data_IF_310770070678
#
_entry.id   IF_310770070678
#
_cell.length_a   1.000
_cell.length_b   1.000
_cell.length_c   1.000
_cell.angle_alpha   90.00
_cell.angle_beta   90.00
_cell.angle_gamma   90.00
#
_symmetry.space_group_name_H-M   'P 1'
#
loop_
_entity.id
_entity.type
_entity.pdbx_description
1 polymer ?
#
# COMPACT_ATOMS: atom_id res chain seq x y z
N UNK A 1 -19.11 42.61 -49.00
CA UNK A 1 -19.34 41.30 -47.58
C UNK A 1 -18.59 40.57 -47.96
N UNK A 2 -17.73 40.08 -47.07
CA UNK A 2 -16.66 39.09 -47.42
C UNK A 2 -17.07 37.65 -47.27
N UNK A 3 -17.03 37.11 -48.25
CA UNK A 3 -17.73 35.61 -48.11
C UNK A 3 -16.26 34.96 -46.96
N UNK A 4 -16.99 34.54 -45.85
CA UNK A 4 -16.61 33.46 -44.65
C UNK A 4 -15.92 32.63 -45.62
N UNK A 5 -14.79 31.78 -45.54
CA UNK A 5 -14.11 30.66 -46.18
C UNK A 5 -14.93 29.24 -45.59
N UNK A 6 -15.10 28.41 -46.51
CA UNK A 6 -15.84 27.30 -45.97
C UNK A 6 -14.71 26.89 -45.05
N UNK A 7 -15.20 26.56 -43.87
CA UNK A 7 -14.64 25.71 -42.92
C UNK A 7 -15.05 24.23 -42.70
N UNK A 8 -13.66 23.22 -43.24
CA UNK A 8 -14.02 21.99 -43.09
C UNK A 8 -13.90 21.18 -41.04
N UNK A 9 -15.66 20.95 -41.56
CA UNK A 9 -15.25 19.89 -39.72
C UNK A 9 -15.64 18.34 -39.49
N UNK A 10 -15.44 17.95 -41.20
CA UNK A 10 -14.73 16.52 -40.87
C UNK A 10 -14.36 15.72 -39.88
N UNK A 11 -13.04 15.87 -39.78
CA UNK A 11 -12.32 15.67 -39.08
C UNK A 11 -12.30 16.01 -37.54
N UNK A 12 -13.33 17.21 -36.83
CA UNK A 12 -14.47 16.91 -35.79
C UNK A 12 -15.31 15.92 -35.61
N UNK A 13 -16.10 15.40 -36.39
CA UNK A 13 -16.76 14.90 -36.74
C UNK A 13 -16.10 13.40 -36.19
N UNK A 14 -15.11 12.97 -36.92
CA UNK A 14 -14.51 11.86 -36.86
C UNK A 14 -13.93 11.76 -35.27
N UNK A 15 -13.90 12.76 -34.76
CA UNK A 15 -13.17 13.06 -33.48
C UNK A 15 -14.69 12.53 -32.41
N UNK A 16 -15.39 13.26 -32.62
CA UNK A 16 -16.61 12.80 -31.78
C UNK A 16 -17.27 11.19 -31.91
N UNK A 17 -17.36 11.02 -33.32
CA UNK A 17 -17.63 9.31 -33.20
C UNK A 17 -16.46 8.41 -32.47
N UNK A 18 -14.87 8.84 -32.31
CA UNK A 18 -14.02 7.78 -31.52
C UNK A 18 -14.48 8.25 -30.34
N UNK A 19 -14.65 9.70 -29.51
CA UNK A 19 -14.57 9.57 -28.43
C UNK A 19 -16.07 8.75 -27.80
N UNK A 20 -17.32 8.87 -28.79
CA UNK A 20 -18.47 8.08 -28.04
C UNK A 20 -18.30 6.85 -28.36
N UNK A 21 -17.40 6.22 -28.71
CA UNK A 21 -17.56 4.31 -29.15
C UNK A 21 -16.68 4.28 -27.34
N UNK A 22 -16.31 5.64 -26.59
CA UNK A 22 -15.80 5.06 -25.22
C UNK A 22 -17.46 4.84 -24.68
N UNK A 23 -17.87 3.90 -23.87
CA UNK A 23 -19.04 3.47 -23.07
C UNK A 23 -18.77 4.05 -21.51
N UNK A 24 -20.09 4.19 -21.33
CA UNK A 24 -19.95 4.34 -19.74
C UNK A 24 -19.61 2.86 -18.98
N UNK A 25 -19.81 2.21 -19.37
CA UNK A 25 -18.72 0.85 -18.59
C UNK A 25 -17.58 0.85 -18.73
N UNK A 26 -16.86 1.18 -19.97
CA UNK A 26 -15.31 1.69 -20.07
C UNK A 26 -14.69 2.67 -19.01
N UNK A 27 -15.27 3.61 -19.06
CA UNK A 27 -15.15 4.80 -17.69
C UNK A 27 -15.08 4.35 -16.82
N UNK A 28 -16.78 3.38 -16.49
CA UNK A 28 -16.48 2.57 -15.04
C UNK A 28 -15.10 2.01 -14.76
N UNK A 29 -14.85 1.01 -15.67
CA UNK A 29 -13.71 0.22 -15.45
C UNK A 29 -12.30 1.11 -15.34
N UNK A 30 -12.28 2.19 -15.90
CA UNK A 30 -11.39 2.70 -15.94
C UNK A 30 -10.78 3.42 -14.79
N UNK A 31 -11.94 3.79 -13.97
CA UNK A 31 -12.04 4.88 -12.64
C UNK A 31 -11.91 3.50 -11.83
N UNK A 32 -12.39 2.86 -12.07
CA UNK A 32 -11.67 1.27 -10.91
C UNK A 32 -10.12 0.78 -10.99
N UNK A 33 -9.76 0.82 -12.64
CA UNK A 33 -8.34 0.61 -12.40
C UNK A 33 -7.39 1.73 -11.66
N UNK A 34 -8.10 2.61 -12.10
CA UNK A 34 -7.09 3.89 -11.67
C UNK A 34 -6.95 4.19 -9.84
N UNK A 35 -8.42 4.01 -9.05
CA UNK A 35 -8.52 3.68 -7.77
C UNK A 35 -7.40 2.53 -7.37
N UNK A 36 -8.17 1.43 -7.80
CA UNK A 36 -7.12 0.16 -7.57
C UNK A 36 -5.25 0.18 -7.31
N UNK A 37 -5.13 1.03 -8.69
CA UNK A 37 -3.19 1.61 -9.07
C UNK A 37 -3.09 2.70 -7.90
N UNK A 38 -3.66 3.71 -7.25
CA UNK A 38 -3.76 4.30 -6.29
C UNK A 38 -3.45 3.58 -4.69
N UNK A 39 -4.86 2.69 -4.36
CA UNK A 39 -4.49 2.13 -3.56
C UNK A 39 -3.65 1.03 -3.51
N UNK A 40 -3.01 0.66 -4.35
CA UNK A 40 -1.81 -0.23 -4.16
C UNK A 40 -0.47 0.40 -4.33
N UNK A 41 -0.56 1.80 -4.63
CA UNK A 41 0.88 2.49 -4.48
C UNK A 41 0.90 2.90 -3.28
N UNK A 42 -0.24 3.12 -2.15
CA UNK A 42 -0.44 3.46 -1.07
C UNK A 42 -0.01 2.56 -0.01
N UNK A 43 -0.11 1.49 -0.48
CA UNK A 43 -0.17 0.12 0.31
C UNK A 43 1.44 -0.07 0.39
N UNK A 44 1.76 -0.08 -1.06
CA UNK A 44 3.06 -0.30 -0.72
C UNK A 44 4.24 0.63 -0.16
N UNK A 45 3.46 1.47 -0.66
CA UNK A 45 4.56 2.40 0.40
C UNK A 45 4.18 2.55 2.10
N UNK A 46 2.98 2.36 2.65
CA UNK A 46 2.92 2.39 3.96
C UNK A 46 3.23 0.79 4.45
N UNK A 47 3.79 0.34 3.78
CA UNK A 47 4.03 -1.47 4.36
C UNK A 47 5.78 -1.17 4.43
N UNK A 48 6.49 -0.55 3.90
CA UNK A 48 7.71 -0.10 3.30
C UNK A 48 7.93 0.69 4.63
N UNK A 49 7.10 1.60 5.29
CA UNK A 49 7.86 2.45 6.53
C UNK A 49 7.07 1.64 7.89
N UNK A 50 6.62 1.39 7.52
CA UNK A 50 5.24 0.06 8.61
C UNK A 50 6.87 -0.74 9.75
N UNK A 51 6.97 -0.14 10.35
CA UNK A 51 8.36 -0.54 11.66
C UNK A 51 7.95 -2.55 12.04
N UNK A 52 8.77 -3.09 12.34
CA UNK A 52 9.22 -4.77 12.61
C UNK A 52 9.43 -4.48 14.23
N UNK A 53 8.78 -4.96 14.81
CA UNK A 53 9.72 -5.06 16.35
C UNK A 53 10.54 -6.44 15.74
N UNK A 54 11.67 -6.20 16.25
CA UNK A 54 13.05 -7.38 16.58
C UNK A 54 12.92 -7.88 18.14
N UNK A 55 12.72 -9.13 18.62
CA UNK A 55 12.52 -9.26 19.92
C UNK A 55 13.79 -10.40 19.90
N UNK A 56 14.72 -10.44 18.94
CA UNK A 56 15.96 -11.26 19.22
C UNK A 56 17.04 -10.69 20.17
N UNK A 57 17.49 -11.59 20.86
CA UNK A 57 18.67 -10.47 21.83
C UNK A 57 19.28 -11.88 21.61
N UNK A 58 20.97 -11.27 21.86
CA UNK A 58 22.33 -12.26 22.02
C UNK A 58 22.52 -12.74 23.14
N UNK A 59 22.88 -13.94 23.24
CA UNK A 59 23.03 -14.89 24.48
C UNK A 59 24.77 -15.07 24.25
N UNK A 60 25.20 -15.51 25.49
CA UNK A 60 26.52 -15.93 25.29
C UNK A 60 26.20 -17.39 25.97
N UNK A 61 26.53 -18.65 25.04
CA UNK A 61 26.26 -20.06 25.23
C UNK A 61 27.96 -20.41 25.50
N UNK A 62 28.34 -21.72 25.69
CA UNK A 62 28.95 -22.45 26.41
C UNK A 62 29.12 -23.57 25.54
N UNK A 63 29.41 -23.96 25.03
CA UNK A 63 29.74 -25.05 23.84
C UNK A 63 29.52 -26.13 24.81
N UNK A 64 28.90 -27.21 24.83
CA UNK A 64 28.72 -28.67 25.66
C UNK A 64 29.64 -29.63 24.95
N UNK A 65 29.81 -29.74 24.28
CA UNK A 65 30.32 -30.66 23.52
C UNK A 65 31.50 -30.10 21.67
N UNK A 66 32.67 -30.82 21.61
CA UNK A 66 33.06 -30.66 20.40
C UNK A 66 32.26 -30.33 19.08
N UNK A 67 31.95 -29.39 18.27
CA UNK A 67 31.45 -29.23 16.66
C UNK A 67 32.05 -28.56 15.89
N UNK A 68 31.37 -28.66 14.31
CA UNK A 68 32.69 -28.11 13.61
C UNK A 68 33.41 -26.47 13.69
N UNK A 69 32.18 -25.68 14.59
CA UNK A 69 32.48 -24.31 14.59
C UNK A 69 33.11 -23.96 15.74
N UNK A 70 33.08 -25.04 17.09
CA UNK A 70 32.89 -24.06 18.44
C UNK A 70 33.42 -25.66 18.68
N UNK A 71 34.83 -25.54 19.95
CA UNK A 71 35.13 -26.86 20.47
C UNK A 71 34.31 -26.76 22.26
N UNK A 72 34.58 -27.85 22.83
CA UNK A 72 34.13 -27.73 24.27
C UNK A 72 34.74 -27.09 24.78
N UNK A 73 33.63 -26.53 25.56
CA UNK A 73 34.37 -24.85 26.64
C UNK A 73 34.25 -23.54 25.27
N UNK A 74 34.11 -23.48 24.57
CA UNK A 74 34.32 -22.24 23.96
C UNK A 74 33.14 -21.52 24.14
N UNK A 75 33.01 -20.11 24.61
CA UNK A 75 32.11 -19.30 24.67
C UNK A 75 31.79 -18.56 23.34
N UNK A 76 30.53 -18.85 22.92
CA UNK A 76 29.84 -18.23 21.45
C UNK A 76 28.65 -17.30 21.59
N UNK A 77 28.15 -16.35 20.73
CA UNK A 77 27.32 -15.55 20.80
C UNK A 77 26.20 -16.35 19.55
N UNK A 78 25.37 -16.24 20.14
CA UNK A 78 24.01 -16.39 19.29
C UNK A 78 22.80 -15.59 19.34
N UNK A 79 21.73 -15.37 17.96
CA UNK A 79 20.71 -14.44 18.68
C UNK A 79 19.90 -16.02 18.89
N UNK A 80 18.89 -15.17 19.90
CA UNK A 80 17.70 -16.21 20.32
C UNK A 80 16.47 -15.29 20.51
N UNK A 81 15.26 -16.06 20.02
CA UNK A 81 13.92 -15.10 20.32
C UNK A 81 13.58 -15.94 21.49
N UNK A 82 13.59 -15.77 22.97
CA UNK A 82 13.03 -16.64 23.76
C UNK A 82 11.53 -16.37 24.23
N UNK A 83 10.96 -15.19 23.69
CA UNK A 83 9.82 -14.32 24.24
C UNK A 83 8.67 -15.22 22.98
N UNK A 84 9.26 -15.86 22.13
CA UNK A 84 8.42 -16.95 20.78
C UNK A 84 7.81 -15.75 20.11
N UNK A 85 7.50 -14.62 20.59
CA UNK A 85 7.20 -12.79 19.71
C UNK A 85 7.65 -12.91 18.08
N UNK A 86 6.97 -13.50 17.50
CA UNK A 86 7.50 -12.60 15.72
C UNK A 86 7.07 -11.52 15.55
N UNK A 87 7.83 -10.81 14.99
CA UNK A 87 7.12 -9.14 14.76
C UNK A 87 6.88 -9.08 13.37
N UNK A 88 6.42 -8.11 12.72
CA UNK A 88 5.44 -8.14 11.54
C UNK A 88 4.10 -7.70 11.83
N UNK A 89 3.67 -8.09 12.58
CA UNK A 89 1.59 -7.77 12.86
C UNK A 89 0.90 -6.91 12.55
N UNK A 90 1.36 -5.90 12.42
CA UNK A 90 1.19 -4.20 11.76
C UNK A 90 1.38 -4.40 10.60
N UNK A 91 2.53 -4.94 9.86
CA UNK A 91 3.30 -4.62 8.93
C UNK A 91 2.17 -5.41 7.53
N UNK A 92 1.65 -6.69 8.50
CA UNK A 92 0.98 -7.90 8.19
C UNK A 92 -0.68 -7.06 7.77
N UNK A 93 -1.08 -6.18 9.14
CA UNK A 93 -2.65 -5.77 9.30
C UNK A 93 -2.83 -5.03 8.07
N UNK A 94 -1.98 -4.32 7.11
CA UNK A 94 -2.17 -3.43 5.91
C UNK A 94 -3.09 -4.81 4.71
N UNK A 95 -2.78 -5.89 4.58
CA UNK A 95 -3.03 -7.17 3.91
C UNK A 95 -4.07 -8.13 4.78
N UNK A 96 -4.40 -7.60 5.70
CA UNK A 96 -5.45 -8.68 6.56
C UNK A 96 -6.57 -8.35 6.68
N UNK A 97 -7.93 -9.36 7.22
CA UNK A 97 -9.04 -8.48 7.35
C UNK A 97 -9.26 -8.04 8.85
N UNK A 98 -8.72 -8.90 9.69
CA UNK A 98 -8.65 -9.02 11.08
C UNK A 98 -7.37 -8.70 11.76
N UNK A 99 -7.59 -8.47 13.37
CA UNK A 99 -6.28 -8.35 13.74
C UNK A 99 -5.74 -10.03 14.06
N UNK A 100 -6.80 -10.83 14.56
CA UNK A 100 -6.18 -12.12 14.63
C UNK A 100 -5.16 -12.90 13.28
N UNK A 101 -6.15 -12.44 12.15
CA UNK A 101 -4.96 -13.03 10.57
C UNK A 101 -3.81 -12.29 10.78
N UNK A 102 -3.76 -11.18 10.92
CA UNK A 102 -2.50 -10.23 10.88
C UNK A 102 -1.08 -11.01 11.85
N UNK A 103 -2.16 -11.27 12.97
CA UNK A 103 -1.17 -11.96 14.35
C UNK A 103 -1.01 -13.31 13.96
N UNK A 104 -1.80 -14.25 13.16
CA UNK A 104 -1.45 -15.73 12.70
C UNK A 104 -0.49 -15.28 11.70
N UNK A 105 0.27 -14.56 11.03
CA UNK A 105 1.01 -14.57 9.72
C UNK A 105 0.63 -15.18 8.48
N UNK A 106 -1.00 -14.42 8.72
CA UNK A 106 -1.74 -15.24 6.84
C UNK A 106 -1.72 -13.37 6.05
N UNK A 107 -1.15 -12.52 6.71
CA UNK A 107 -1.13 -11.47 5.62
C UNK A 107 0.43 -10.96 4.99
N UNK A 108 0.25 -11.49 3.66
CA UNK A 108 1.54 -11.66 2.62
C UNK A 108 2.07 -9.97 2.51
N UNK A 109 2.17 -8.63 3.25
CA UNK A 109 2.42 -7.96 2.97
C UNK A 109 2.83 -7.19 1.61
N UNK A 110 3.98 -7.03 1.59
CA UNK A 110 4.11 -6.92 -0.03
C UNK A 110 4.16 -7.46 -1.07
N UNK A 111 3.63 -8.45 -0.96
CA UNK A 111 3.94 -9.80 -2.00
C UNK A 111 2.17 -9.74 -2.12
N UNK A 112 1.66 -9.93 -1.62
CA UNK A 112 -0.02 -9.25 -1.72
C UNK A 112 -0.74 -8.16 -2.16
N UNK A 113 -0.20 -7.55 -2.14
CA UNK A 113 -0.85 -6.04 -2.17
C UNK A 113 -1.56 -5.96 -3.14
N UNK A 114 -1.50 -6.26 -4.34
CA UNK A 114 -1.74 -6.79 -5.86
C UNK A 114 -3.52 -7.17 -5.27
N UNK A 115 -3.14 -8.77 -4.86
CA UNK A 115 -4.62 -9.72 -4.62
C UNK A 115 -4.87 -8.95 -3.87
N UNK A 116 -4.88 -8.54 -2.67
CA UNK A 116 -5.67 -7.93 -1.71
C UNK A 116 -6.82 -6.65 -2.74
N UNK A 117 -6.15 -6.01 -2.97
CA UNK A 117 -6.34 -4.52 -3.61
C UNK A 117 -7.59 -5.13 -4.88
N UNK A 118 -7.20 -6.30 -5.34
CA UNK A 118 -8.23 -6.46 -7.07
C UNK A 118 -9.26 -7.13 -6.27
N UNK A 119 -9.31 -7.64 -4.86
CA UNK A 119 -10.56 -8.46 -3.82
C UNK A 119 -11.43 -7.18 -3.12
N UNK A 120 -10.96 -5.82 -3.27
CA UNK A 120 -11.11 -4.71 -2.41
C UNK A 120 -12.64 -4.19 -3.22
N UNK A 121 -13.87 -4.11 -3.08
CA UNK A 121 -14.97 -3.17 -3.62
C UNK A 121 -14.49 -1.48 -4.09
N UNK A 122 -14.98 -1.13 -4.61
CA UNK A 122 -14.95 0.20 -5.20
C UNK A 122 -16.18 0.77 -5.42
N UNK A 123 -16.49 1.53 -4.36
CA UNK A 123 -17.46 2.48 -3.86
C UNK A 123 -17.97 3.60 -5.00
N UNK A 124 -19.16 3.63 -5.64
CA UNK A 124 -19.42 4.67 -6.74
C UNK A 124 -20.48 5.45 -6.08
N UNK A 125 -20.34 6.74 -5.28
CA UNK A 125 -21.44 7.62 -4.77
C UNK A 125 -20.91 8.85 -5.86
N UNK A 126 -22.23 9.21 -5.79
CA UNK A 126 -22.52 10.56 -7.01
C UNK A 126 -21.09 10.40 -8.21
N UNK A 127 -20.26 11.66 -7.58
CA UNK A 127 -19.17 11.16 -8.92
C UNK A 127 -17.76 10.87 -8.07
N UNK A 128 -18.00 10.13 -6.81
CA UNK A 128 -16.75 9.89 -5.82
C UNK A 128 -16.44 8.20 -5.86
N UNK A 129 -15.43 7.60 -6.80
CA UNK A 129 -15.01 6.56 -6.41
C UNK A 129 -14.07 6.35 -5.31
N UNK A 130 -14.46 5.53 -4.13
CA UNK A 130 -14.21 5.20 -2.94
C UNK A 130 -13.92 4.02 -2.45
N UNK A 131 -12.08 3.73 -2.47
CA UNK A 131 -11.96 2.42 -1.91
C UNK A 131 -11.52 2.93 -0.40
N UNK A 132 -11.82 1.83 0.60
CA UNK A 132 -11.43 1.84 2.03
C UNK A 132 -10.27 0.42 2.27
N UNK A 133 -9.87 1.05 2.69
CA UNK A 133 -8.35 0.42 3.40
C UNK A 133 -8.29 0.84 4.46
N UNK A 134 -8.20 -0.25 5.46
CA UNK A 134 -7.80 -0.68 7.13
C UNK A 134 -6.84 -1.20 7.35
N UNK A 135 -6.04 -0.87 8.37
CA UNK A 135 -5.39 -1.83 9.68
C UNK A 135 -6.12 -1.95 10.44
N UNK A 136 -6.32 -3.62 10.54
CA UNK A 136 -7.55 -4.30 11.66
C UNK A 136 -6.74 -4.26 13.13
N UNK A 137 -5.33 -4.06 13.28
CA UNK A 137 -4.33 -3.60 13.76
C UNK A 137 -4.71 -2.86 15.05
N UNK A 138 -5.59 -2.80 16.13
CA UNK A 138 -5.14 -2.35 17.60
C UNK A 138 -4.74 -1.08 18.01
N UNK A 139 -3.43 -1.62 18.22
CA UNK A 139 -2.27 -0.22 18.46
C UNK A 139 -1.75 0.09 16.94
N UNK A 140 -2.19 0.41 16.09
CA UNK A 140 -1.98 0.85 14.53
C UNK A 140 -1.90 2.39 14.62
N UNK A 141 -2.75 2.61 15.63
CA UNK A 141 -2.97 4.50 15.57
C UNK A 141 -2.12 5.08 16.72
N UNK A 142 -1.26 3.73 17.68
CA UNK A 142 -0.09 4.48 18.63
C UNK A 142 1.12 4.46 17.86
N UNK A 143 1.11 3.67 16.70
CA UNK A 143 2.24 3.55 16.58
C UNK A 143 2.19 4.73 15.07
N UNK A 144 1.38 4.88 14.46
CA UNK A 144 1.15 5.96 13.59
C UNK A 144 1.72 7.51 14.04
N UNK A 145 0.82 7.85 15.04
CA UNK A 145 0.81 9.25 16.23
C UNK A 145 1.81 9.20 17.18
N UNK A 146 1.68 8.42 17.35
CA UNK A 146 2.36 8.41 19.17
C UNK A 146 1.89 8.19 20.38
N UNK A 147 2.21 7.86 21.40
CA UNK A 147 1.55 7.72 22.59
C UNK A 147 2.60 8.13 24.04
N UNK A 148 1.71 8.65 25.15
CA UNK A 148 2.06 8.51 26.45
C UNK A 148 2.51 7.23 26.68
N UNK A 149 4.19 6.91 27.80
CA UNK A 149 4.68 5.90 28.45
C UNK A 149 3.45 5.50 29.28
N UNK A 150 3.45 4.08 29.70
CA UNK A 150 2.79 3.70 30.93
C UNK A 150 3.15 4.53 31.93
N UNK A 151 2.36 5.30 32.84
CA UNK A 151 2.49 6.14 33.98
C UNK A 151 3.04 7.44 33.43
N UNK A 152 2.75 7.94 32.21
CA UNK A 152 2.32 9.54 31.86
C UNK A 152 3.28 10.26 31.84
N UNK A 153 5.31 9.71 32.34
CA UNK A 153 6.37 10.15 32.15
C UNK A 153 6.95 10.86 30.87
N UNK A 154 6.54 9.83 30.33
CA UNK A 154 7.65 9.78 28.32
C UNK A 154 6.76 9.86 27.22
N UNK A 155 6.92 10.03 26.27
CA UNK A 155 6.33 10.03 24.99
C UNK A 155 6.98 9.26 24.02
N UNK A 156 6.33 8.37 23.35
CA UNK A 156 6.75 7.23 22.16
C UNK A 156 6.06 8.03 21.17
N UNK A 157 7.18 8.53 19.98
CA UNK A 157 7.20 9.28 18.68
C UNK A 157 6.85 8.88 17.46
N UNK A 158 5.38 8.81 17.12
CA UNK A 158 4.73 8.52 16.01
C UNK A 158 5.65 8.25 14.56
N UNK A 159 5.19 7.34 13.98
CA UNK A 159 5.89 6.75 12.73
C UNK A 159 5.62 7.81 11.41
N UNK A 160 3.96 7.97 11.53
CA UNK A 160 3.39 8.77 10.21
C UNK A 160 3.45 7.51 9.34
N UNK A 161 3.51 6.43 8.99
CA UNK A 161 3.45 5.67 8.05
C UNK A 161 2.79 6.14 7.04
N UNK A 162 1.50 5.98 7.89
CA UNK A 162 0.21 6.32 6.81
C UNK A 162 0.20 7.38 6.21
N UNK A 163 0.40 8.80 7.28
CA UNK A 163 0.13 10.02 7.10
C UNK A 163 1.87 10.30 5.54
N UNK A 164 2.69 10.07 5.96
CA UNK A 164 3.48 10.40 5.32
C UNK A 164 3.74 9.51 3.71
N UNK A 165 2.82 8.47 3.68
CA UNK A 165 2.55 7.78 2.02
C UNK A 165 1.44 8.11 1.58
N UNK A 166 0.26 8.80 2.36
CA UNK A 166 -1.21 9.45 1.50
C UNK A 166 -0.57 10.13 0.55
N UNK A 167 0.40 11.64 1.80
CA UNK A 167 1.30 12.82 1.33
C UNK A 167 2.00 12.58 -0.18
N UNK A 168 2.40 11.62 0.16
CA UNK A 168 3.36 10.61 -1.17
C UNK A 168 2.41 10.72 -2.51
N UNK A 169 1.28 10.05 -2.00
CA UNK A 169 0.71 9.53 -3.17
C UNK A 169 -0.06 10.46 -3.65
N UNK A 170 -0.92 11.16 -3.07
CA UNK A 170 -1.71 12.47 -3.41
C UNK A 170 -0.59 13.54 -4.12
N UNK A 171 0.63 13.47 -3.63
CA UNK A 171 1.29 14.91 -4.48
C UNK A 171 1.70 13.85 -5.57
N UNK A 172 1.41 12.66 -6.29
CA UNK A 172 1.73 11.71 -7.66
C UNK A 172 0.91 11.44 -8.45
N UNK A 173 -0.74 11.63 -7.65
CA UNK A 173 -2.01 11.05 -8.05
C UNK A 173 -2.12 11.64 -9.51
N UNK A 174 -1.71 12.81 -9.45
CA UNK A 174 -2.16 13.70 -10.75
C UNK A 174 -1.45 13.25 -11.92
N UNK A 175 -0.29 12.87 -11.90
CA UNK A 175 0.49 12.61 -13.09
C UNK A 175 0.48 11.26 -13.28
N UNK A 176 0.33 10.30 -12.53
CA UNK A 176 -0.33 8.97 -12.83
C UNK A 176 -1.74 8.86 -13.79
N UNK A 177 -2.94 9.91 -12.79
CA UNK A 177 -3.80 9.95 -13.84
C UNK A 177 -3.98 10.20 -15.13
N UNK A 178 -3.64 11.72 -14.94
CA UNK A 178 -2.86 11.89 -16.49
C UNK A 178 -2.34 10.86 -17.29
N UNK A 179 -1.49 10.69 -17.44
CA UNK A 179 -0.49 9.24 -17.96
C UNK A 179 -1.55 7.90 -18.24
N UNK A 180 -2.46 7.58 -17.78
CA UNK A 180 -3.36 6.65 -17.83
C UNK A 180 -4.85 6.79 -18.68
N UNK A 181 -5.07 8.16 -18.65
CA UNK A 181 -5.96 8.82 -18.95
C UNK A 181 -5.49 9.10 -20.83
N UNK A 182 -4.51 9.73 -20.64
CA UNK A 182 -3.93 9.89 -22.15
C UNK A 182 -3.81 8.36 -23.03
N UNK A 183 -2.79 7.60 -22.13
CA UNK A 183 -3.12 5.88 -22.25
C UNK A 183 -4.45 5.67 -23.10
N UNK A 184 -5.46 5.34 -22.30
CA UNK A 184 -6.95 5.03 -22.50
C UNK A 184 -7.12 5.88 -23.94
N UNK A 185 -6.80 7.63 -24.31
CA UNK A 185 -7.35 8.17 -25.12
C UNK A 185 -6.37 7.39 -26.39
N UNK A 186 -5.38 7.34 -26.01
CA UNK A 186 -4.42 6.68 -27.55
C UNK A 186 -5.17 5.80 -27.72
N UNK A 187 -5.48 5.22 -27.07
CA UNK A 187 -6.10 3.53 -27.76
C UNK A 187 -6.93 3.79 -28.51
N UNK A 188 -7.81 4.69 -28.35
CA UNK A 188 -9.46 5.29 -28.70
C UNK A 188 -9.01 6.00 -29.99
N UNK A 189 -8.14 6.23 -30.25
CA UNK A 189 -7.83 7.22 -31.55
C UNK A 189 -6.84 6.48 -32.37
N UNK A 190 -7.04 5.19 -31.81
CA UNK A 190 -5.65 4.16 -32.96
C UNK A 190 -6.66 4.02 -33.98
#
# INVERSE_FOLDING_TARGET
MGKFGECDFSGFFEFQEKLQRISQEDMQDFYEVCAKDLAARLLRAVIKRTPVGDYSHEITVIAKRDGKKHKKGEKYTRRVNTSGKTGGTLRRGWTAKSHEEAAEGKGGGQKNVLEYVNGVEVRHVGNIYEIQITNPVEYASYVEYGHRTRGGKGWVTGRFMLTISENEIRSIAPQILEKRMMAMLKEVFK
#
